data_IF_439073838665
#
_entry.id   IF_439073838665
#
_cell.length_a   1.000
_cell.length_b   1.000
_cell.length_c   1.000
_cell.angle_alpha   90.00
_cell.angle_beta   90.00
_cell.angle_gamma   90.00
#
_symmetry.space_group_name_H-M   'P 1'
#
loop_
_entity.id
_entity.type
_entity.pdbx_description
1 polymer ?
#
# COMPACT_ATOMS: atom_id res chain seq x y z
N UNK A 1 11.88 -4.26 -2.61
CA UNK A 1 10.93 -4.92 -3.41
C UNK A 1 9.99 -3.98 -3.88
N UNK A 2 9.11 -3.48 -2.98
CA UNK A 2 8.09 -2.68 -3.36
C UNK A 2 8.24 -1.40 -4.16
N UNK A 3 9.00 -0.62 -4.51
CA UNK A 3 8.97 0.72 -5.20
C UNK A 3 8.54 0.22 -6.90
N UNK A 4 9.57 -0.76 -6.99
CA UNK A 4 9.77 -1.26 -8.29
C UNK A 4 7.93 -1.82 -8.91
N UNK A 5 7.36 -2.24 -7.92
CA UNK A 5 6.32 -2.77 -8.53
C UNK A 5 4.94 -1.31 -8.26
N UNK A 6 5.50 -0.60 -7.41
CA UNK A 6 4.32 0.46 -7.49
C UNK A 6 5.01 1.77 -8.49
N UNK A 7 5.57 1.85 -8.78
CA UNK A 7 6.41 2.12 -10.00
C UNK A 7 5.37 1.71 -11.34
N UNK A 8 5.63 0.56 -11.56
CA UNK A 8 5.14 -0.33 -12.64
C UNK A 8 3.32 0.15 -12.43
N UNK A 9 3.04 -0.12 -11.40
CA UNK A 9 1.31 0.50 -11.22
C UNK A 9 0.90 1.87 -11.90
N UNK A 10 1.93 2.45 -11.45
CA UNK A 10 1.56 4.17 -12.09
C UNK A 10 2.03 4.08 -13.18
N UNK A 11 3.00 3.55 -14.06
CA UNK A 11 3.47 3.70 -15.57
C UNK A 11 2.25 3.03 -16.28
N UNK A 12 1.31 1.71 -15.94
CA UNK A 12 0.59 1.53 -15.82
C UNK A 12 -1.00 1.64 -16.12
N UNK A 13 -1.01 3.35 -15.68
CA UNK A 13 -1.99 4.68 -15.71
C UNK A 13 -2.88 4.04 -14.07
N UNK A 14 -2.86 3.12 -13.69
CA UNK A 14 -3.33 2.58 -12.38
C UNK A 14 -3.20 3.96 -11.19
N UNK A 15 -4.55 3.92 -10.59
CA UNK A 15 -4.60 5.10 -9.43
C UNK A 15 -3.86 4.29 -8.53
N UNK A 16 -2.39 4.61 -8.04
CA UNK A 16 -1.76 4.13 -7.11
C UNK A 16 -1.39 4.88 -5.79
N UNK A 17 -1.51 4.10 -4.45
CA UNK A 17 -1.08 4.31 -3.24
C UNK A 17 -0.17 3.79 -2.95
N UNK A 18 0.46 4.14 -1.70
CA UNK A 18 2.35 3.37 -1.58
C UNK A 18 2.11 2.98 0.41
N UNK A 19 2.36 2.28 0.87
CA UNK A 19 2.72 2.38 2.47
C UNK A 19 4.46 2.23 2.21
N UNK A 20 4.85 2.96 3.62
CA UNK A 20 6.64 2.16 3.74
C UNK A 20 7.16 2.84 4.74
N UNK A 21 7.23 2.56 5.57
CA UNK A 21 8.02 2.64 7.01
C UNK A 21 9.43 3.98 6.71
N UNK A 22 9.79 3.85 5.70
CA UNK A 22 11.11 4.85 5.30
C UNK A 22 9.91 6.12 4.74
N UNK A 23 10.28 7.22 5.31
CA UNK A 23 9.44 8.09 4.87
C UNK A 23 10.38 8.89 3.07
N UNK A 24 11.21 8.49 2.95
CA UNK A 24 11.99 8.85 1.34
C UNK A 24 11.31 8.15 0.79
N UNK A 25 10.84 7.21 0.48
CA UNK A 25 10.35 5.87 -0.23
C UNK A 25 8.79 6.56 -0.35
N UNK A 26 8.11 6.91 0.90
CA UNK A 26 6.46 7.80 0.62
C UNK A 26 6.91 8.82 -0.62
N UNK A 27 7.64 10.03 -0.09
CA UNK A 27 8.02 11.04 -0.96
C UNK A 27 8.40 10.67 -2.24
N UNK A 28 9.55 9.92 -2.57
CA UNK A 28 9.61 9.33 -4.14
C UNK A 28 8.27 8.98 -4.41
N UNK A 29 7.42 8.25 -4.11
CA UNK A 29 6.56 7.48 -4.70
C UNK A 29 5.42 8.81 -4.77
N UNK A 30 5.01 9.54 -4.03
CA UNK A 30 4.05 11.10 -4.42
C UNK A 30 5.28 11.81 -5.60
N UNK A 31 5.95 11.95 -5.52
CA UNK A 31 6.89 12.81 -6.33
C UNK A 31 6.92 11.92 -7.93
N UNK A 32 6.64 10.47 -7.54
CA UNK A 32 6.36 9.98 -9.45
C UNK A 32 4.93 9.64 -9.42
N UNK A 33 4.23 10.61 -9.13
CA UNK A 33 2.61 10.60 -9.76
C UNK A 33 1.81 9.90 -8.49
N UNK A 34 2.18 9.27 -7.40
CA UNK A 34 0.71 8.73 -6.67
C UNK A 34 -0.29 8.97 -6.24
N UNK A 35 -1.36 8.77 -5.70
CA UNK A 35 -2.52 9.60 -5.21
C UNK A 35 -2.49 9.59 -3.94
N UNK A 36 -1.58 8.83 -3.20
CA UNK A 36 -1.00 9.29 -1.60
C UNK A 36 0.27 8.25 -1.11
N UNK A 37 0.95 8.61 -0.34
CA UNK A 37 1.68 7.78 0.57
C UNK A 37 1.73 7.81 1.74
N UNK A 38 2.18 6.95 2.71
CA UNK A 38 2.38 6.98 3.72
C UNK A 38 2.94 5.93 4.96
N UNK A 39 2.92 6.19 6.27
CA UNK A 39 2.91 4.89 7.25
C UNK A 39 2.04 3.51 7.29
N UNK A 40 0.96 4.25 6.94
CA UNK A 40 -0.32 2.98 6.78
C UNK A 40 -1.33 3.68 5.54
N UNK A 41 -1.88 2.50 5.39
CA UNK A 41 -3.10 2.55 4.11
C UNK A 41 -4.02 3.01 4.66
N UNK A 42 -4.56 2.52 5.80
CA UNK A 42 -6.26 3.51 6.75
C UNK A 42 -6.64 4.62 6.13
N UNK A 43 -5.84 5.55 5.89
CA UNK A 43 -6.25 6.61 5.19
C UNK A 43 -7.00 6.74 4.17
N UNK A 44 -6.21 5.90 3.38
CA UNK A 44 -7.14 5.59 1.61
C UNK A 44 -7.54 3.70 1.42
N UNK A 45 -7.30 3.55 2.74
CA UNK A 45 -7.65 1.94 2.47
C UNK A 45 -9.48 1.58 2.10
N UNK A 46 -10.66 2.46 2.30
CA UNK A 46 -11.34 2.42 1.07
C UNK A 46 -11.55 2.83 -0.19
N UNK A 47 -10.35 3.25 -0.87
CA UNK A 47 -10.19 3.31 -2.08
C UNK A 47 -9.43 2.59 -2.87
N UNK A 48 -8.83 1.82 -2.49
CA UNK A 48 -8.11 0.25 -2.64
C UNK A 48 -9.37 -1.06 -3.61
N UNK A 49 -8.70 -1.19 -4.49
CA UNK A 49 -9.68 -2.48 -5.48
C UNK A 49 -8.62 -3.53 -4.98
N UNK A 50 -7.51 -3.15 -4.57
CA UNK A 50 -6.06 -4.81 -4.25
C UNK A 50 -5.12 -3.65 -3.78
N UNK A 51 -4.86 -5.08 -2.77
CA UNK A 51 -3.09 -4.52 -2.32
C UNK A 51 -2.59 -5.69 -2.39
N UNK A 52 -1.13 -4.89 -2.92
CA UNK A 52 -0.12 -5.76 -2.62
C UNK A 52 1.16 -5.74 -1.93
N UNK A 53 0.91 -6.90 -0.99
CA UNK A 53 2.20 -7.02 -0.10
C UNK A 53 3.42 -7.24 -0.41
N UNK A 54 4.29 -6.59 -0.38
CA UNK A 54 5.93 -6.60 -0.92
C UNK A 54 6.60 -6.53 0.53
N UNK A 55 6.32 -7.13 1.37
CA UNK A 55 7.31 -7.70 2.76
C UNK A 55 8.08 -8.61 2.79
N UNK A 56 8.94 -8.96 4.05
CA UNK A 56 9.70 -9.46 4.02
C UNK A 56 9.58 -11.20 4.20
N UNK A 57 8.25 -11.17 5.29
CA UNK A 57 8.18 -12.58 5.95
C UNK A 57 6.45 -12.43 6.20
N UNK A 58 5.69 -13.70 6.73
CA UNK A 58 4.46 -14.05 6.80
C UNK A 58 4.27 -13.30 8.32
N UNK A 59 4.94 -12.90 9.31
CA UNK A 59 4.71 -12.42 10.11
C UNK A 59 4.07 -10.77 9.90
N UNK A 60 4.97 -10.13 8.95
CA UNK A 60 4.58 -9.00 9.21
C UNK A 60 3.60 -8.76 8.03
N UNK A 61 2.86 -9.80 7.28
CA UNK A 61 2.42 -9.90 6.22
C UNK A 61 0.18 -9.81 7.35
N UNK A 62 0.75 -10.53 8.32
CA UNK A 62 -0.20 -10.75 9.52
C UNK A 62 -0.58 -9.51 10.14
N UNK A 63 0.35 -9.07 10.57
CA UNK A 63 0.86 -7.86 11.57
C UNK A 63 0.09 -6.64 10.88
N UNK A 64 0.43 -6.55 9.86
CA UNK A 64 -0.50 -5.66 8.67
C UNK A 64 -1.72 -6.21 8.19
N UNK A 65 -2.10 -7.32 7.76
CA UNK A 65 -3.72 -7.51 7.79
C UNK A 65 -4.43 -7.45 9.19
N UNK A 66 -4.06 -8.00 10.00
CA UNK A 66 -5.01 -8.72 11.28
C UNK A 66 -4.13 -8.23 12.58
N UNK A 67 -3.46 -7.37 12.88
CA UNK A 67 -3.04 -6.69 13.88
C UNK A 67 -4.23 -5.42 14.57
N UNK A 68 -3.53 -4.80 15.59
CA UNK A 68 -4.25 -3.92 16.12
C UNK A 68 -4.80 -3.06 15.12
N UNK A 69 -4.21 -2.27 14.19
CA UNK A 69 -4.72 -1.27 13.49
C UNK A 69 -4.88 -2.27 11.71
N UNK A 70 -5.25 -3.38 11.90
CA UNK A 70 -5.17 -4.03 10.47
C UNK A 70 -5.97 -3.88 9.33
N UNK A 71 -5.40 -3.66 8.39
CA UNK A 71 -5.60 -2.82 7.43
C UNK A 71 -7.10 -3.90 6.89
N UNK A 72 -6.91 -5.02 6.49
CA UNK A 72 -8.02 -5.78 6.68
C UNK A 72 -9.54 -5.42 7.01
N UNK A 73 -9.96 -4.78 7.95
CA UNK A 73 -11.00 -4.17 8.43
C UNK A 73 -11.66 -3.07 8.18
N UNK A 74 -10.66 -2.43 7.15
CA UNK A 74 -10.55 -1.21 6.73
C UNK A 74 -10.98 -0.87 4.87
N UNK A 75 -10.51 -2.07 4.31
CA UNK A 75 -11.14 -2.74 2.94
C UNK A 75 -12.52 -2.85 2.74
N UNK A 76 -12.78 -2.58 1.46
CA UNK A 76 -14.01 -2.71 0.90
C UNK A 76 -14.57 -3.91 0.41
N UNK A 77 -15.47 -4.30 0.90
CA UNK A 77 -16.10 -5.86 0.04
C UNK A 77 -15.60 -6.11 -1.18
N UNK A 78 -14.55 -7.02 -1.59
CA UNK A 78 -14.49 -7.51 -2.39
C UNK A 78 -12.72 -7.19 -2.84
N UNK A 79 -12.31 -6.19 -1.91
CA UNK A 79 -10.93 -6.05 -2.61
C UNK A 79 -9.68 -7.28 -2.36
N UNK A 80 -9.51 -7.20 -3.37
CA UNK A 80 -7.96 -8.45 -3.07
C UNK A 80 -6.99 -7.78 -2.68
N UNK A 81 -6.40 -8.90 -1.97
CA UNK A 81 -5.04 -9.00 -1.14
C UNK A 81 -4.49 -9.70 -1.70
#
# INVERSE_FOLDING_TARGET
MGMGAARACLQAGLNTWGVDINPDNCRALLAAGAKGAGPSAVPFAAELDAVVLLVVNAAQVRGILFGESGLAAHLKPGTVV
#
